data_IF_628191289122
#
_entry.id   IF_628191289122
#
_cell.length_a   1.000
_cell.length_b   1.000
_cell.length_c   1.000
_cell.angle_alpha   90.00
_cell.angle_beta   90.00
_cell.angle_gamma   90.00
#
_symmetry.space_group_name_H-M   'P 1'
#
loop_
_entity.id
_entity.type
_entity.pdbx_description
1 polymer ?
#
# COMPACT_ATOMS: atom_id res chain seq x y z
N UNK A 1 31.74 -29.08 -10.24
CA UNK A 1 31.55 -27.97 -10.57
C UNK A 1 29.76 -27.31 -10.43
N UNK A 2 28.63 -28.39 -10.47
CA UNK A 2 27.39 -27.53 -9.66
C UNK A 2 27.87 -27.04 -7.92
N UNK A 3 27.88 -28.23 -7.46
CA UNK A 3 28.56 -27.75 -5.65
C UNK A 3 28.83 -26.15 -5.93
N UNK A 4 30.08 -25.95 -6.42
CA UNK A 4 30.83 -24.66 -6.19
C UNK A 4 29.43 -23.06 -6.74
N UNK A 5 29.13 -23.42 -7.49
CA UNK A 5 28.02 -22.41 -7.99
C UNK A 5 26.92 -22.05 -7.33
N UNK A 6 26.44 -23.61 -6.51
CA UNK A 6 25.45 -23.58 -5.23
C UNK A 6 26.12 -22.28 -4.33
N UNK A 7 27.07 -23.02 -3.66
CA UNK A 7 28.04 -22.08 -2.56
C UNK A 7 28.24 -20.67 -2.47
N UNK A 8 28.75 -20.70 -4.17
CA UNK A 8 28.70 -18.89 -4.38
C UNK A 8 27.35 -18.20 -4.45
N UNK A 9 26.52 -18.75 -4.67
CA UNK A 9 25.10 -18.19 -4.96
C UNK A 9 24.16 -17.92 -3.28
N UNK A 10 24.45 -18.96 -2.77
CA UNK A 10 24.48 -18.76 -1.13
C UNK A 10 25.28 -17.65 -0.61
N UNK A 11 26.40 -17.67 -0.61
CA UNK A 11 27.39 -16.79 -0.53
C UNK A 11 26.84 -14.97 -0.31
N UNK A 12 26.56 -15.07 -1.74
CA UNK A 12 26.13 -13.97 -2.71
C UNK A 12 24.36 -13.64 -1.57
N UNK A 13 23.37 -14.06 -1.33
CA UNK A 13 22.31 -14.13 -0.48
C UNK A 13 22.58 -14.43 0.68
N UNK A 14 23.63 -14.89 1.02
CA UNK A 14 23.69 -13.86 2.36
C UNK A 14 24.21 -13.08 2.98
N UNK A 15 25.10 -12.35 1.74
CA UNK A 15 25.82 -10.83 2.04
C UNK A 15 24.79 -9.80 1.40
N UNK A 16 23.68 -10.23 0.65
CA UNK A 16 22.66 -9.45 0.14
C UNK A 16 21.58 -9.18 1.77
N UNK A 17 21.52 -9.97 2.42
CA UNK A 17 20.60 -10.31 3.60
C UNK A 17 21.39 -9.84 4.68
N UNK A 18 21.61 -10.94 5.31
CA UNK A 18 22.29 -10.96 6.74
C UNK A 18 23.65 -10.00 6.59
N UNK A 19 24.78 -9.71 6.04
CA UNK A 19 25.37 -9.34 5.83
C UNK A 19 25.26 -7.48 5.38
N UNK A 20 24.18 -7.07 4.90
CA UNK A 20 23.80 -6.23 4.50
C UNK A 20 23.07 -5.33 5.86
N UNK A 21 22.25 -6.46 6.48
CA UNK A 21 21.81 -6.22 7.97
C UNK A 21 22.67 -5.48 8.92
N UNK A 22 23.97 -6.82 9.07
CA UNK A 22 25.21 -6.04 9.75
C UNK A 22 26.00 -4.86 9.37
N UNK A 23 25.92 -4.47 8.25
CA UNK A 23 26.50 -3.44 8.10
C UNK A 23 25.11 -2.11 8.63
N UNK A 24 24.15 -2.31 7.81
CA UNK A 24 23.55 -1.42 8.92
C UNK A 24 23.89 -0.84 10.00
N UNK A 25 23.87 -2.13 10.56
CA UNK A 25 23.81 -2.44 12.52
C UNK A 25 25.19 -1.56 12.58
N UNK A 26 25.96 -2.06 12.28
CA UNK A 26 27.23 -0.92 12.28
C UNK A 26 27.44 0.31 11.90
N UNK A 27 26.81 0.68 10.72
CA UNK A 27 26.47 1.93 10.80
C UNK A 27 25.71 3.17 11.64
N UNK A 28 25.16 2.33 12.36
CA UNK A 28 24.01 2.82 12.87
C UNK A 28 24.75 2.63 14.64
N UNK A 29 25.41 1.94 15.05
CA UNK A 29 26.49 1.60 16.73
C UNK A 29 25.23 0.73 16.95
N UNK A 30 24.65 -0.41 15.92
CA UNK A 30 23.66 -0.80 16.65
C UNK A 30 24.51 -2.18 16.92
N UNK A 31 24.27 -3.04 18.00
CA UNK A 31 24.44 -4.37 18.74
C UNK A 31 23.96 -5.57 17.13
N UNK A 32 23.06 -5.60 17.03
CA UNK A 32 22.21 -6.51 16.63
C UNK A 32 20.93 -5.99 16.08
N UNK A 33 20.74 -6.41 14.51
CA UNK A 33 18.95 -5.81 13.98
C UNK A 33 18.74 -7.12 13.53
N UNK A 34 17.41 -7.95 13.60
CA UNK A 34 16.82 -9.41 13.27
C UNK A 34 15.62 -8.46 12.30
N UNK A 35 14.96 -7.64 13.06
CA UNK A 35 13.35 -7.13 12.39
C UNK A 35 13.48 -5.96 12.59
N UNK A 36 13.17 -5.37 10.98
CA UNK A 36 12.83 -4.12 10.67
C UNK A 36 11.65 -3.61 10.50
N UNK A 37 11.09 -2.98 10.40
CA UNK A 37 9.55 -1.97 10.40
C UNK A 37 9.96 -1.03 9.56
N UNK A 38 9.09 -1.06 8.04
CA UNK A 38 9.37 0.37 7.36
C UNK A 38 8.17 1.13 6.96
N UNK A 39 7.90 2.45 7.36
CA UNK A 39 6.66 3.09 7.32
C UNK A 39 6.80 3.85 6.14
N UNK A 40 5.65 4.36 5.30
CA UNK A 40 5.31 5.34 4.30
C UNK A 40 4.13 5.76 4.01
N UNK A 41 4.10 6.97 3.97
CA UNK A 41 2.29 7.50 4.12
C UNK A 41 2.15 8.42 2.31
N UNK A 42 1.11 7.70 1.82
CA UNK A 42 0.93 7.82 0.63
C UNK A 42 -0.52 8.59 0.44
N UNK A 43 -0.28 9.64 -0.03
CA UNK A 43 -1.59 10.71 -0.25
C UNK A 43 -1.83 11.07 -1.52
N UNK A 44 -3.02 11.12 -2.10
CA UNK A 44 -3.44 11.17 -3.01
C UNK A 44 -4.52 12.60 -3.10
N UNK A 45 -4.30 13.28 -3.69
CA UNK A 45 -5.35 14.48 -4.33
C UNK A 45 -6.86 14.60 -4.08
N UNK A 46 -7.19 14.64 -3.01
CA UNK A 46 -8.65 14.55 -2.21
C UNK A 46 -9.09 12.97 -2.75
N UNK A 47 -8.21 11.88 -1.95
CA UNK A 47 -8.66 10.50 -1.35
C UNK A 47 -7.71 10.85 0.13
N UNK A 48 -8.66 10.12 0.72
CA UNK A 48 -7.80 9.09 2.31
C UNK A 48 -6.88 9.24 2.45
N UNK A 49 -6.21 9.83 3.20
CA UNK A 49 -4.28 9.44 3.45
C UNK A 49 -4.58 7.86 3.59
N UNK A 50 -3.25 7.00 3.63
CA UNK A 50 -3.03 5.90 3.74
C UNK A 50 -1.46 5.81 4.27
N UNK A 51 -1.71 4.87 5.12
CA UNK A 51 -0.28 4.18 5.77
C UNK A 51 0.15 3.42 5.07
N UNK A 52 1.59 2.51 5.20
CA UNK A 52 2.14 1.29 4.99
C UNK A 52 2.83 0.92 6.08
N UNK A 53 3.00 -0.49 6.30
CA UNK A 53 4.00 -0.67 7.09
C UNK A 53 4.45 -2.20 6.74
N UNK A 54 5.86 -2.03 6.12
CA UNK A 54 6.50 -3.28 5.52
C UNK A 54 7.19 -4.02 6.79
N UNK A 55 8.05 -5.33 6.14
CA UNK A 55 8.29 -6.11 7.72
C UNK A 55 9.61 -6.72 6.83
N UNK A 56 10.84 -6.55 7.60
CA UNK A 56 12.21 -7.38 6.89
C UNK A 56 12.80 -7.85 8.82
N UNK A 57 12.62 -9.20 8.13
CA UNK A 57 13.52 -10.47 9.27
C UNK A 57 14.73 -10.86 7.93
N UNK A 58 15.53 -10.51 8.80
CA UNK A 58 17.38 -10.46 8.34
C UNK A 58 17.51 -11.01 7.45
N UNK A 59 17.14 -9.24 6.89
CA UNK A 59 16.63 -8.57 5.29
C UNK A 59 16.60 -9.17 4.78
N UNK A 60 15.37 -10.05 4.86
CA UNK A 60 14.52 -10.49 3.97
C UNK A 60 13.06 -10.34 4.24
N UNK A 61 12.01 -10.31 3.34
CA UNK A 61 10.76 -9.41 3.32
C UNK A 61 9.63 -10.40 4.29
N UNK A 62 9.33 -10.02 5.46
CA UNK A 62 8.24 -10.68 5.80
C UNK A 62 6.74 -10.19 5.46
N UNK A 63 6.22 -10.55 4.10
CA UNK A 63 4.69 -10.33 3.78
C UNK A 63 4.20 -10.45 4.55
N UNK A 64 4.13 -11.80 5.42
CA UNK A 64 2.54 -11.82 6.12
C UNK A 64 2.62 -10.89 7.61
N UNK A 65 4.02 -9.68 7.71
CA UNK A 65 3.50 -8.99 8.85
C UNK A 65 3.69 -7.68 8.24
N UNK A 66 3.30 -7.66 6.89
CA UNK A 66 2.79 -6.41 6.36
C UNK A 66 1.45 -6.01 6.76
N UNK A 67 1.68 -4.61 7.42
CA UNK A 67 0.07 -4.16 7.35
C UNK A 67 -0.47 -2.73 7.11
N UNK A 68 -2.18 -2.54 6.04
CA UNK A 68 -2.24 -1.35 5.78
C UNK A 68 -2.87 -0.31 6.81
N UNK A 69 -2.96 0.63 6.95
CA UNK A 69 -3.32 1.53 7.37
C UNK A 69 -4.26 2.72 7.00
N UNK A 70 -5.38 2.78 7.06
CA UNK A 70 -6.42 3.98 7.00
C UNK A 70 -6.22 5.00 7.65
N UNK A 71 -5.76 5.88 7.61
CA UNK A 71 -6.16 7.53 8.22
C UNK A 71 -7.28 7.51 8.47
N UNK A 72 -7.86 8.18 9.64
CA UNK A 72 -9.36 7.85 10.33
C UNK A 72 -9.28 9.41 11.18
N UNK A 73 -8.16 10.09 11.94
CA UNK A 73 -7.91 11.22 12.59
C UNK A 73 -7.71 12.54 11.94
N UNK A 74 -6.85 12.27 11.10
CA UNK A 74 -6.38 13.45 9.90
C UNK A 74 -7.13 13.89 9.08
N UNK A 75 -7.60 14.85 8.75
CA UNK A 75 -8.32 15.50 7.39
C UNK A 75 -7.53 16.78 6.67
N UNK A 76 -7.34 15.89 5.35
CA UNK A 76 -6.37 16.82 4.41
C UNK A 76 -4.95 16.28 4.60
N UNK A 77 -3.94 16.74 3.78
CA UNK A 77 -2.72 16.35 3.46
C UNK A 77 -1.81 16.48 4.37
N UNK A 78 -1.73 16.07 5.52
CA UNK A 78 -1.29 16.01 6.74
C UNK A 78 -0.37 14.73 6.71
N UNK A 79 0.95 14.63 6.09
CA UNK A 79 1.84 13.27 6.32
C UNK A 79 2.49 13.15 8.02
N UNK A 80 2.69 13.97 8.76
CA UNK A 80 3.16 14.09 10.29
C UNK A 80 1.77 13.43 11.17
N UNK A 81 0.69 13.99 11.12
CA UNK A 81 -0.36 13.65 12.13
C UNK A 81 -0.66 12.35 11.24
N UNK A 82 -0.69 11.83 10.06
CA UNK A 82 -0.83 10.28 9.69
C UNK A 82 0.14 9.29 10.04
N UNK A 83 1.62 9.81 10.17
CA UNK A 83 2.47 8.69 10.22
C UNK A 83 2.37 8.75 11.94
N UNK A 84 1.94 10.02 13.11
CA UNK A 84 1.77 10.15 14.27
C UNK A 84 0.49 9.49 14.36
N UNK A 85 -0.52 9.08 13.84
CA UNK A 85 -1.40 7.79 14.05
C UNK A 85 -1.20 6.44 13.20
N UNK A 86 -0.70 6.22 12.30
CA UNK A 86 -0.05 5.00 12.20
C UNK A 86 0.66 4.63 13.20
N UNK A 87 2.15 5.12 13.45
CA UNK A 87 2.76 4.90 14.80
C UNK A 87 1.96 4.56 16.00
N UNK A 88 1.19 5.07 16.59
CA UNK A 88 0.25 5.34 17.68
C UNK A 88 -0.31 4.17 17.65
N UNK A 89 -1.02 3.49 16.56
CA UNK A 89 -2.29 2.30 16.82
C UNK A 89 -1.15 1.23 16.37
N UNK A 90 0.23 1.18 16.07
CA UNK A 90 0.71 -0.12 15.81
C UNK A 90 0.97 -0.32 17.07
N UNK A 91 1.96 0.15 18.31
CA UNK A 91 2.50 0.20 18.93
C UNK A 91 1.56 -0.11 20.15
N UNK A 92 0.33 1.10 20.40
CA UNK A 92 -0.23 0.58 21.19
C UNK A 92 -1.53 -0.69 21.52
N UNK A 93 -1.42 -1.00 20.10
CA UNK A 93 -1.91 -2.21 19.91
C UNK A 93 -1.37 -3.35 20.19
N UNK A 94 -0.05 -3.59 20.02
CA UNK A 94 0.95 -4.52 19.98
C UNK A 94 1.83 -4.35 21.65
N UNK A 95 1.50 -3.22 22.20
CA UNK A 95 1.23 -3.43 23.69
C UNK A 95 0.25 -3.94 24.58
N UNK A 96 -0.77 -3.77 23.74
CA UNK A 96 -2.23 -4.61 24.23
C UNK A 96 -2.00 -5.77 24.17
N UNK A 97 -1.99 -6.16 22.81
CA UNK A 97 -1.34 -7.63 22.80
C UNK A 97 -0.95 -8.63 23.46
N UNK A 98 0.58 -7.92 24.36
CA UNK A 98 1.84 -8.58 24.94
C UNK A 98 1.22 -8.59 26.35
N UNK A 99 0.28 -7.31 26.98
CA UNK A 99 -0.52 -7.56 28.23
C UNK A 99 -1.62 -8.45 28.48
N UNK A 100 -2.47 -8.93 27.15
CA UNK A 100 -3.54 -9.85 26.92
C UNK A 100 -2.57 -11.63 26.97
N UNK A 101 -0.99 -11.65 26.85
CA UNK A 101 -0.51 -12.96 26.54
C UNK A 101 -1.06 -13.16 25.34
N UNK A 102 -1.02 -12.78 24.27
CA UNK A 102 -1.68 -13.06 22.76
C UNK A 102 -0.77 -13.55 21.84
N UNK A 103 -0.17 -14.61 22.69
CA UNK A 103 0.89 -15.22 21.85
C UNK A 103 1.11 -15.35 20.01
N UNK A 104 0.00 -15.38 19.52
CA UNK A 104 -0.43 -15.63 18.31
C UNK A 104 -0.82 -13.61 17.57
N UNK A 105 -0.77 -13.20 18.59
CA UNK A 105 -0.43 -11.36 18.33
C UNK A 105 -0.23 -11.29 17.24
N UNK A 106 -0.59 -10.15 16.03
CA UNK A 106 0.14 -9.57 15.12
C UNK A 106 0.73 -8.39 14.72
N UNK A 107 1.11 -8.09 16.54
CA UNK A 107 1.83 -6.85 16.67
C UNK A 107 2.38 -7.15 17.69
N UNK A 108 2.33 -8.25 18.31
CA UNK A 108 3.06 -8.55 19.58
C UNK A 108 5.31 -8.31 19.47
N UNK A 109 5.03 -8.90 18.71
CA UNK A 109 6.59 -8.47 17.52
C UNK A 109 7.43 -7.09 17.40
N UNK A 110 7.96 -6.48 18.59
CA UNK A 110 8.44 -5.38 18.16
C UNK A 110 9.91 -5.32 17.08
N UNK A 111 9.71 -4.38 16.30
CA UNK A 111 11.01 -3.93 15.43
C UNK A 111 12.44 -4.10 16.34
N UNK A 112 13.96 -4.08 15.92
CA UNK A 112 14.87 -3.67 16.52
C UNK A 112 15.12 -2.57 15.80
N UNK A 113 14.84 -2.08 14.62
CA UNK A 113 15.12 -0.98 13.80
C UNK A 113 13.56 -0.16 12.85
N UNK A 114 12.93 0.84 13.68
CA UNK A 114 12.16 1.43 12.55
C UNK A 114 12.74 2.15 11.41
N UNK A 115 12.35 2.02 10.06
CA UNK A 115 12.72 2.92 9.18
C UNK A 115 11.74 3.90 8.46
N UNK A 116 12.29 5.26 8.60
CA UNK A 116 11.23 5.96 8.21
C UNK A 116 11.11 6.47 7.02
N UNK A 117 9.99 6.89 5.85
CA UNK A 117 10.42 6.69 4.40
C UNK A 117 10.77 8.80 4.94
N UNK A 118 12.05 8.99 5.20
CA UNK A 118 12.01 10.51 5.40
C UNK A 118 12.94 11.06 6.33
N UNK A 119 13.25 12.10 6.18
CA UNK A 119 14.08 12.70 7.28
C UNK A 119 14.30 13.08 8.50
N UNK A 120 14.66 13.91 9.36
CA UNK A 120 14.72 14.75 10.47
C UNK A 120 12.92 14.89 11.33
N UNK A 121 11.84 15.24 10.28
CA UNK A 121 11.07 15.59 10.77
C UNK A 121 10.10 13.69 11.12
N UNK A 122 10.31 13.18 10.12
CA UNK A 122 9.39 12.08 10.09
C UNK A 122 9.90 11.40 11.35
N UNK A 123 11.34 11.20 11.41
CA UNK A 123 11.95 10.37 12.45
C UNK A 123 11.96 10.93 14.00
N UNK A 124 11.50 12.38 14.13
CA UNK A 124 10.79 13.38 15.52
C UNK A 124 9.95 12.95 16.12
N UNK A 125 8.91 12.68 14.90
CA UNK A 125 7.25 12.50 14.81
C UNK A 125 7.50 10.77 15.82
N UNK A 126 8.34 9.85 14.97
CA UNK A 126 8.55 8.22 15.41
C UNK A 126 8.90 8.52 16.55
N UNK A 127 9.69 9.24 17.29
CA UNK A 127 10.28 9.36 18.61
C UNK A 127 9.45 9.96 19.61
N UNK A 128 8.67 10.72 19.54
CA UNK A 128 7.92 11.44 20.29
C UNK A 128 6.53 10.23 20.19
N UNK A 129 6.29 9.39 19.29
CA UNK A 129 5.10 8.23 19.83
C UNK A 129 5.27 7.60 20.47
N UNK A 130 6.90 6.89 20.64
CA UNK A 130 7.81 6.13 21.32
C UNK A 130 8.06 6.39 22.62
N UNK A 131 8.56 8.14 23.02
CA UNK A 131 8.54 8.31 24.09
C UNK A 131 7.06 8.35 24.69
N UNK A 132 6.04 8.92 24.46
CA UNK A 132 4.87 8.68 24.98
C UNK A 132 4.36 7.19 25.34
N UNK A 133 4.81 6.29 24.59
CA UNK A 133 4.42 4.44 24.89
C UNK A 133 5.56 4.24 25.61
N UNK A 134 6.26 5.01 26.16
CA UNK A 134 7.54 4.24 26.97
C UNK A 134 8.75 3.10 26.14
N UNK A 135 8.95 3.38 25.03
CA UNK A 135 9.01 2.50 23.88
C UNK A 135 10.92 2.86 23.94
N UNK A 136 11.55 2.30 23.72
CA UNK A 136 12.95 2.09 23.40
C UNK A 136 12.98 1.19 22.09
N UNK A 137 13.21 1.95 21.16
CA UNK A 137 13.15 0.92 19.51
C UNK A 137 13.99 2.55 19.17
N UNK A 138 15.02 2.24 18.77
CA UNK A 138 15.82 2.50 17.28
C UNK A 138 14.94 2.95 15.96
N UNK A 139 15.17 4.54 15.85
CA UNK A 139 14.52 5.45 14.37
C UNK A 139 15.45 6.03 13.52
N UNK A 140 15.29 5.24 12.04
CA UNK A 140 16.54 5.74 11.34
C UNK A 140 15.65 6.28 10.07
N UNK A 141 15.47 7.77 9.81
CA UNK A 141 15.36 8.01 8.17
C UNK A 141 16.34 7.52 7.20
N UNK A 142 15.35 7.38 6.20
CA UNK A 142 15.95 7.14 5.13
C UNK A 142 15.95 8.43 4.48
N UNK A 143 17.21 9.32 3.54
CA UNK A 143 17.11 10.84 3.41
C UNK A 143 17.32 10.28 1.83
N UNK A 144 16.51 11.11 1.29
CA UNK A 144 16.14 11.21 -0.51
C UNK A 144 17.07 12.40 -0.64
N UNK A 145 17.84 12.24 -2.02
CA UNK A 145 18.11 13.32 -2.67
C UNK A 145 17.57 14.41 -3.41
N UNK A 146 17.83 15.08 -4.24
CA UNK A 146 16.82 16.00 -5.27
C UNK A 146 15.63 15.48 -6.31
N UNK A 147 16.61 14.35 -6.46
CA UNK A 147 15.91 13.45 -7.58
C UNK A 147 15.06 11.96 -6.83
N UNK A 148 14.59 12.42 -5.69
CA UNK A 148 13.88 11.59 -5.01
C UNK A 148 14.67 9.74 -4.59
N UNK A 149 16.09 10.10 -4.77
CA UNK A 149 16.45 8.79 -4.51
C UNK A 149 17.21 8.95 -3.15
N UNK A 150 17.39 7.48 -2.28
CA UNK A 150 18.19 7.62 -1.29
C UNK A 150 19.58 7.76 -1.22
N UNK A 151 20.04 8.32 -0.63
CA UNK A 151 21.00 9.22 -0.01
C UNK A 151 21.89 8.98 0.83
N UNK A 152 21.26 8.81 1.88
CA UNK A 152 22.05 8.34 3.18
C UNK A 152 20.98 7.64 4.45
N UNK A 153 21.38 7.95 5.76
CA UNK A 153 20.54 7.66 6.36
C UNK A 153 20.84 8.79 7.42
N UNK A 154 19.18 8.99 7.88
CA UNK A 154 19.33 10.10 9.78
C UNK A 154 18.97 9.47 10.86
N UNK A 155 20.43 9.43 11.75
CA UNK A 155 20.07 8.79 13.24
C UNK A 155 20.91 9.69 13.79
N UNK A 156 20.68 9.73 15.29
CA UNK A 156 20.72 10.35 16.30
C UNK A 156 20.84 11.82 15.97
N UNK A 157 20.24 12.49 15.52
CA UNK A 157 20.10 14.10 14.53
C UNK A 157 21.38 13.99 13.87
N UNK A 158 22.37 13.00 13.40
CA UNK A 158 23.23 13.16 12.38
C UNK A 158 22.56 12.80 10.81
N UNK A 159 22.47 13.32 9.71
CA UNK A 159 23.01 12.22 8.58
C UNK A 159 24.11 11.36 8.55
N UNK A 160 24.24 10.14 8.09
CA UNK A 160 25.54 9.18 7.88
C UNK A 160 25.16 8.75 6.31
N UNK A 161 26.41 9.40 5.79
CA UNK A 161 26.03 8.98 4.31
C UNK A 161 26.96 7.20 4.41
N UNK A 162 26.24 6.98 3.17
CA UNK A 162 25.97 5.09 2.76
C UNK A 162 26.79 5.17 1.53
N UNK A 163 27.62 4.42 1.21
CA UNK A 163 28.19 4.12 0.12
C UNK A 163 27.01 3.82 -0.76
N UNK A 164 26.84 3.99 -1.98
CA UNK A 164 25.92 3.46 -3.12
C UNK A 164 26.20 1.98 -3.75
N UNK A 165 27.18 1.61 -3.33
CA UNK A 165 27.92 0.10 -3.60
C UNK A 165 27.19 -0.54 -3.02
N UNK A 166 27.09 -0.57 -1.87
CA UNK A 166 27.57 -1.20 -0.37
C UNK A 166 25.78 -2.17 -0.67
N UNK A 167 25.94 -3.60 0.28
CA UNK A 167 24.65 -4.02 0.19
C UNK A 167 23.51 -3.60 1.42
N UNK A 168 23.91 -2.89 2.12
CA UNK A 168 23.23 -2.26 2.90
C UNK A 168 22.90 -1.13 2.81
N UNK A 169 23.12 -0.07 1.18
CA UNK A 169 22.09 1.20 0.93
C UNK A 169 21.00 0.15 -0.28
N UNK A 170 21.92 -1.28 -1.14
CA UNK A 170 20.85 -1.86 -1.65
C UNK A 170 19.52 -2.41 -0.78
N UNK A 171 20.10 -2.57 0.33
CA UNK A 171 18.87 -3.31 1.00
C UNK A 171 18.34 -2.36 1.93
N UNK A 172 18.83 -0.98 2.29
CA UNK A 172 17.24 0.11 2.48
C UNK A 172 17.21 0.75 1.10
N UNK A 173 17.48 1.17 0.11
CA UNK A 173 16.78 1.43 -0.78
C UNK A 173 15.37 0.16 -1.69
N UNK A 174 15.85 -1.18 -1.36
CA UNK A 174 15.03 -1.90 -1.43
C UNK A 174 13.47 -2.21 -0.33
N UNK A 175 14.06 -1.88 0.41
CA UNK A 175 12.86 -1.50 1.77
C UNK A 175 12.21 -0.27 1.58
N UNK A 176 12.89 1.04 1.03
CA UNK A 176 11.81 2.19 0.87
C UNK A 176 11.16 1.77 -0.51
N UNK A 177 12.04 1.34 -1.45
CA UNK A 177 11.05 1.36 -2.54
C UNK A 177 9.58 0.15 -2.41
N UNK A 178 9.82 -0.80 -1.46
CA UNK A 178 8.79 -1.88 -1.35
C UNK A 178 7.63 -1.08 -0.29
N UNK A 179 8.13 -0.49 0.65
CA UNK A 179 6.98 0.25 1.51
C UNK A 179 6.13 1.48 0.60
N UNK A 180 7.34 2.33 -0.51
CA UNK A 180 6.19 2.84 -1.18
C UNK A 180 5.34 2.11 -2.23
N UNK A 181 5.59 1.10 -2.92
CA UNK A 181 5.14 0.09 -3.78
C UNK A 181 3.63 -0.41 -2.87
N UNK A 182 3.99 -0.77 -1.81
CA UNK A 182 2.85 -1.07 -0.90
C UNK A 182 1.77 -0.22 -0.59
N UNK A 183 2.07 1.07 -0.12
CA UNK A 183 1.07 1.88 -0.11
C UNK A 183 0.79 2.60 -1.17
N UNK A 184 1.29 2.35 -2.31
CA UNK A 184 0.27 2.74 -3.64
C UNK A 184 -0.25 1.80 -4.49
N UNK A 185 -0.40 0.30 -3.97
CA UNK A 185 -0.78 -0.71 -4.08
C UNK A 185 -2.24 -0.53 -3.13
N UNK A 186 -1.96 -0.20 -2.42
CA UNK A 186 -2.95 0.17 -1.18
C UNK A 186 -4.40 1.09 -1.72
N UNK A 187 -3.70 2.22 -1.73
CA UNK A 187 -4.69 3.55 -2.60
C UNK A 187 -5.46 2.93 -3.98
N UNK A 188 -4.62 1.77 -4.78
CA UNK A 188 -5.60 1.63 -5.95
C UNK A 188 -6.59 0.92 -5.26
N UNK A 189 -6.26 -0.04 -4.28
CA UNK A 189 -7.58 -1.02 -4.15
C UNK A 189 -8.63 -0.20 -3.27
N UNK A 190 -8.03 1.22 -2.63
CA UNK A 190 -8.92 1.79 -2.05
C UNK A 190 -9.87 2.80 -3.54
N UNK A 191 -9.36 2.84 -4.31
CA UNK A 191 -9.72 4.46 -5.84
C UNK A 191 -11.15 2.93 -6.00
N UNK A 192 -10.35 1.91 -6.39
CA UNK A 192 -11.28 0.83 -6.70
C UNK A 192 -12.53 0.55 -6.41
N UNK A 193 -12.57 0.39 -4.73
CA UNK A 193 -13.81 0.73 -4.26
C UNK A 193 -14.08 1.08 -3.91
N UNK A 194 -13.78 2.44 -4.23
CA UNK A 194 -14.61 3.94 -3.89
C UNK A 194 -15.48 4.55 -5.19
N UNK A 195 -15.02 4.02 -6.53
CA UNK A 195 -15.62 3.85 -7.34
C UNK A 195 -16.96 3.19 -8.00
N UNK A 196 -16.48 1.79 -7.51
CA UNK A 196 -17.66 0.95 -7.57
C UNK A 196 -18.58 1.47 -6.55
N UNK A 197 -18.38 1.84 -5.25
CA UNK A 197 -19.16 2.05 -4.57
C UNK A 197 -20.00 3.36 -4.82
N UNK A 198 -19.67 4.47 -5.44
CA UNK A 198 -20.05 5.66 -6.13
C UNK A 198 -20.80 5.43 -7.39
N UNK A 199 -20.39 4.69 -8.41
CA UNK A 199 -21.22 3.96 -9.69
C UNK A 199 -22.37 3.37 -9.46
N UNK A 200 -22.42 2.29 -8.17
CA UNK A 200 -23.44 1.40 -7.91
C UNK A 200 -24.59 1.92 -7.16
N UNK A 201 -24.03 3.40 -6.47
CA UNK A 201 -25.01 3.96 -5.57
C UNK A 201 -26.23 5.03 -7.04
N UNK A 202 -25.57 5.10 -7.58
CA UNK A 202 -26.45 5.96 -9.05
C UNK A 202 -27.42 4.92 -9.99
N UNK A 203 -27.58 4.05 -9.49
CA UNK A 203 -28.33 2.74 -10.20
C UNK A 203 -29.48 2.25 -9.26
N UNK A 204 -30.33 2.83 -9.98
CA UNK A 204 -31.88 2.68 -9.59
C UNK A 204 -32.05 0.93 -9.06
N UNK A 205 -32.51 0.54 -8.05
CA UNK A 205 -32.97 -0.13 -7.01
C UNK A 205 -32.23 -0.91 -6.97
N UNK A 206 -30.98 -0.49 -6.44
CA UNK A 206 -29.06 -1.19 -5.99
C UNK A 206 -29.10 0.01 -4.57
N UNK A 207 -29.76 -0.77 -3.94
CA UNK A 207 -29.31 -0.04 -2.48
C UNK A 207 -28.54 -1.12 -1.56
N UNK A 208 -28.11 -0.64 0.10
CA UNK A 208 -26.79 -0.81 0.59
C UNK A 208 -26.89 -2.62 0.31
N UNK A 209 -27.67 -3.30 0.86
CA UNK A 209 -27.48 -4.76 0.64
C UNK A 209 -27.46 -5.42 -0.36
N UNK A 210 -27.95 -4.79 -1.66
CA UNK A 210 -27.66 -5.37 -2.95
C UNK A 210 -26.18 -4.62 -3.74
N UNK A 211 -25.46 -3.70 -2.79
CA UNK A 211 -24.38 -3.23 -3.13
C UNK A 211 -23.66 -3.89 -2.67
N UNK A 212 -23.54 -4.22 -1.29
CA UNK A 212 -22.80 -5.19 -0.70
C UNK A 212 -22.63 -6.67 -1.23
N UNK A 213 -23.44 -7.22 -1.74
CA UNK A 213 -23.60 -8.30 -2.00
C UNK A 213 -22.95 -8.59 -3.20
N UNK A 214 -22.89 -7.32 -4.28
CA UNK A 214 -22.06 -7.14 -5.96
C UNK A 214 -20.69 -6.90 -5.34
N UNK A 215 -20.00 -5.89 -4.25
CA UNK A 215 -18.97 -5.36 -3.40
C UNK A 215 -18.08 -6.96 -3.04
N UNK A 216 -18.97 -7.79 -2.46
CA UNK A 216 -18.48 -9.10 -2.10
C UNK A 216 -18.08 -9.96 -3.40
N UNK A 217 -19.02 -9.96 -3.95
CA UNK A 217 -18.51 -11.34 -5.04
C UNK A 217 -17.66 -10.63 -6.43
N UNK A 218 -17.82 -9.83 -6.89
CA UNK A 218 -17.14 -9.08 -7.70
C UNK A 218 -15.85 -7.99 -7.04
N UNK A 219 -14.58 -8.22 -7.77
CA UNK A 219 -13.28 -7.74 -7.52
C UNK A 219 -13.10 -6.47 -8.15
N UNK A 220 -13.99 -5.81 -8.89
CA UNK A 220 -13.62 -4.77 -9.72
C UNK A 220 -14.86 -4.05 -10.73
N UNK A 221 -15.18 -3.03 -10.99
CA UNK A 221 -15.67 -2.72 -11.91
C UNK A 221 -16.57 -3.56 -13.27
N UNK A 222 -15.15 -3.92 -13.98
CA UNK A 222 -15.05 -4.45 -14.92
C UNK A 222 -15.37 -6.22 -14.93
N UNK A 223 -15.64 -6.63 -13.94
CA UNK A 223 -16.42 -8.02 -13.42
C UNK A 223 -17.60 -7.72 -13.59
N UNK A 224 -17.98 -6.64 -12.70
CA UNK A 224 -18.95 -6.92 -12.83
C UNK A 224 -19.72 -5.94 -14.11
N UNK A 225 -19.67 -5.59 -15.35
CA UNK A 225 -19.48 -5.29 -16.03
C UNK A 225 -19.79 -6.75 -17.07
N UNK A 226 -18.89 -7.19 -17.54
CA UNK A 226 -18.92 -8.79 -17.84
C UNK A 226 -19.99 -9.81 -17.53
N UNK A 227 -20.50 -9.44 -16.48
CA UNK A 227 -21.38 -10.42 -15.44
C UNK A 227 -22.71 -10.05 -16.64
N UNK A 228 -23.23 -11.57 -17.10
CA UNK A 228 -24.57 -11.62 -17.28
C UNK A 228 -25.89 -11.07 -16.33
N UNK A 229 -26.94 -10.80 -16.82
CA UNK A 229 -27.89 -10.89 -15.63
C UNK A 229 -28.56 -11.99 -14.82
N UNK A 230 -27.98 -13.42 -15.25
CA UNK A 230 -28.43 -14.44 -14.84
C UNK A 230 -27.60 -14.61 -13.42
N UNK A 231 -26.45 -14.21 -13.74
CA UNK A 231 -25.12 -14.30 -13.20
C UNK A 231 -25.86 -13.08 -12.07
N UNK A 232 -26.09 -12.08 -12.44
CA UNK A 232 -26.21 -11.24 -11.03
C UNK A 232 -27.41 -11.80 -10.43
N UNK A 233 -28.14 -11.31 -10.90
CA UNK A 233 -29.91 -12.33 -10.12
C UNK A 233 -29.51 -13.69 -9.24
N UNK A 234 -28.44 -14.10 -9.34
CA UNK A 234 -28.13 -15.00 -8.40
C UNK A 234 -27.31 -14.52 -6.78
N UNK A 235 -27.11 -13.36 -7.34
CA UNK A 235 -26.34 -13.42 -5.94
C UNK A 235 -27.46 -12.56 -4.87
N UNK A 236 -26.87 -12.97 -3.36
CA UNK A 236 -27.94 -12.57 -2.29
C UNK A 236 -28.49 -11.75 -2.41
N UNK A 237 -29.59 -11.18 -2.04
CA UNK A 237 -30.61 -9.78 -2.22
C UNK A 237 -30.48 -9.37 -3.29
N UNK A 238 -30.06 -9.78 -4.95
CA UNK A 238 -30.75 -9.62 -6.03
C UNK A 238 -32.17 -10.29 -6.16
N UNK A 239 -32.52 -9.87 -7.50
CA UNK A 239 -33.77 -10.41 -8.34
C UNK A 239 -33.54 -9.97 -9.84
N UNK A 240 -33.61 -10.32 -10.83
CA UNK A 240 -34.04 -10.11 -12.11
C UNK A 240 -33.74 -8.32 -12.51
N UNK A 241 -34.57 -7.76 -11.60
CA UNK A 241 -35.55 -6.54 -12.09
C UNK A 241 -33.82 -5.70 -11.78
N UNK A 242 -33.19 -5.94 -10.33
CA UNK A 242 -32.14 -5.40 -9.95
C UNK A 242 -31.35 -5.70 -10.96
N UNK A 243 -31.30 -6.87 -11.29
CA UNK A 243 -29.41 -7.65 -12.04
C UNK A 243 -29.78 -7.34 -13.42
N UNK A 244 -31.02 -6.82 -14.34
CA UNK A 244 -30.97 -6.19 -15.33
C UNK A 244 -30.73 -4.61 -15.27
N UNK A 245 -31.26 -3.77 -14.17
CA UNK A 245 -30.67 -2.34 -13.57
C UNK A 245 -29.33 -2.24 -14.29
N UNK A 246 -28.79 -3.35 -13.68
CA UNK A 246 -27.17 -3.29 -13.18
C UNK A 246 -26.58 -3.42 -14.78
N UNK A 247 -27.20 -4.44 -15.24
CA UNK A 247 -26.24 -4.61 -16.50
C UNK A 247 -26.89 -3.35 -17.57
N UNK A 248 -28.24 -2.50 -17.59
CA UNK A 248 -28.68 -1.65 -18.74
C UNK A 248 -27.96 -1.02 -18.02
N UNK A 249 -27.65 -0.17 -16.75
CA UNK A 249 -26.44 0.88 -16.56
C UNK A 249 -25.03 0.95 -17.29
N UNK A 250 -24.58 -0.06 -17.02
CA UNK A 250 -22.95 -0.26 -17.32
C UNK A 250 -22.94 -0.32 -19.15
N UNK A 251 -23.82 -1.09 -19.82
CA UNK A 251 -24.58 -0.95 -21.31
C UNK A 251 -24.41 0.66 -22.08
N UNK A 252 -24.94 1.25 -21.11
CA UNK A 252 -25.46 2.69 -21.66
C UNK A 252 -24.25 3.55 -21.37
N UNK A 253 -23.69 3.52 -20.07
CA UNK A 253 -21.92 3.78 -20.01
C UNK A 253 -20.90 3.79 -21.08
N UNK A 254 -20.46 2.70 -21.08
CA UNK A 254 -20.17 1.98 -21.96
C UNK A 254 -20.36 2.23 -23.78
N UNK A 255 -21.32 2.45 -23.58
CA UNK A 255 -21.55 3.28 -25.38
C UNK A 255 -21.20 4.45 -25.58
N UNK A 256 -21.49 5.31 -23.86
CA UNK A 256 -21.51 6.83 -23.92
C UNK A 256 -19.33 6.90 -24.38
N UNK A 257 -18.98 6.12 -23.44
CA UNK A 257 -17.64 6.27 -23.55
C UNK A 257 -16.97 5.63 -24.68
N UNK A 258 -17.51 4.54 -25.46
CA UNK A 258 -17.27 4.33 -26.90
C UNK A 258 -17.44 5.63 -27.33
N UNK A 259 -18.49 6.07 -27.61
CA UNK A 259 -19.01 7.42 -28.63
C UNK A 259 -18.30 8.55 -28.59
N UNK A 260 -17.54 8.76 -26.81
CA UNK A 260 -16.65 9.97 -26.70
C UNK A 260 -15.63 9.91 -26.85
N UNK A 261 -14.98 8.38 -27.43
CA UNK A 261 -13.54 8.15 -27.48
C UNK A 261 -13.46 8.10 -29.35
N UNK A 262 -14.36 8.09 -29.81
CA UNK A 262 -14.21 7.88 -31.04
C UNK A 262 -14.67 9.03 -31.52
N UNK A 263 -15.34 10.29 -30.91
CA UNK A 263 -15.40 11.79 -31.33
C UNK A 263 -14.00 12.48 -31.08
N UNK A 264 -13.66 11.92 -29.88
CA UNK A 264 -12.21 12.57 -29.77
C UNK A 264 -10.61 11.86 -30.69
N UNK A 265 -10.85 10.62 -31.16
CA UNK A 265 -10.08 10.28 -31.91
C UNK A 265 -9.97 10.90 -33.88
N UNK A 266 -11.44 11.30 -34.21
CA UNK A 266 -11.41 11.85 -35.35
C UNK A 266 -11.70 12.88 -35.75
N UNK A 267 -11.69 13.55 -34.88
CA UNK A 267 -11.22 15.21 -34.76
C UNK A 267 -12.54 16.05 -36.27
N UNK A 268 -13.25 15.23 -36.39
CA UNK A 268 -13.33 15.90 -38.06
C UNK A 268 -14.83 14.77 -37.72
N UNK A 269 -16.35 16.22 -38.04
CA UNK A 269 -17.21 15.86 -37.66
C UNK A 269 -18.41 14.58 -38.86
N UNK A 270 -17.17 13.60 -39.42
CA UNK A 270 -17.62 12.40 -40.02
C UNK A 270 -18.13 11.47 -39.29
N UNK A 271 -19.16 11.32 -38.55
CA UNK A 271 -19.50 10.17 -37.39
C UNK A 271 -20.75 10.04 -37.94
N UNK A 272 -21.39 10.34 -39.01
CA UNK A 272 -22.50 10.20 -39.46
C UNK A 272 -23.43 9.11 -40.13
N UNK A 273 -21.92 8.30 -40.77
CA UNK A 273 -22.17 7.02 -41.38
C UNK A 273 -22.02 5.17 -40.52
N UNK A 274 -21.22 5.85 -39.20
CA UNK A 274 -21.35 4.39 -38.60
C UNK A 274 -22.63 4.22 -37.55
N UNK A 275 -23.39 5.30 -37.58
CA UNK A 275 -24.78 5.62 -36.77
C UNK A 275 -25.64 4.43 -36.84
N UNK A 276 -25.88 4.57 -38.41
CA UNK A 276 -26.66 3.19 -39.05
C UNK A 276 -26.48 2.09 -38.73
N UNK A 277 -24.98 1.81 -38.41
CA UNK A 277 -24.24 0.32 -38.42
C UNK A 277 -24.96 -0.49 -37.18
N UNK A 278 -25.05 0.24 -36.12
CA UNK A 278 -25.48 -0.02 -34.94
C UNK A 278 -26.82 -0.36 -34.43
N UNK A 279 -27.86 0.06 -35.32
CA UNK A 279 -29.15 -0.01 -35.23
C UNK A 279 -29.91 -1.36 -35.79
N UNK A 280 -29.09 -1.98 -36.48
CA UNK A 280 -29.17 -3.52 -36.79
C UNK A 280 -28.68 -4.78 -36.26
#
# INVERSE_FOLDING_TARGET
MVLSKDKERLKREEGRTIGAVKEIASLLGLEQIVRMEAYDISNTNGFESVGSMVVYEKGKPKRNDYRKFKIKSVKGPDDYASMREVLTRRFTHGLKEREENAEAGKFTTFPDLILMDGGRGQVNIALQVLDELKLNIPVCGMVKDDNHRTRGLYYNNVEIPIDRNSEAFKLVTRIQDEAHRFAIEFHRQLRGKGQVHSVLDDIEGIGPARRKALMRHYLSLDAIRSATVEELAQLPSMNEKAAESVYQSFMIKGFIEKKIMIYLCTGDGTCREMLDLCEQ
#
